data_IF_794002242005
#
_entry.id   IF_794002242005
#
_cell.length_a   1.000
_cell.length_b   1.000
_cell.length_c   1.000
_cell.angle_alpha   90.00
_cell.angle_beta   90.00
_cell.angle_gamma   90.00
#
_symmetry.space_group_name_H-M   'P 1'
#
loop_
_entity.id
_entity.type
_entity.pdbx_description
1 polymer ?
#
# COMPACT_ATOMS: atom_id res chain seq x y z
N UNK A 1 -12.88 -4.45 28.09
CA UNK A 1 -11.54 -4.50 27.51
C UNK A 1 -11.65 -4.84 26.03
N UNK A 2 -11.55 -4.05 25.32
CA UNK A 2 -11.64 -4.37 24.08
C UNK A 2 -10.09 -5.40 23.55
N UNK A 3 -9.90 -6.36 23.07
CA UNK A 3 -8.44 -7.16 22.79
C UNK A 3 -8.71 -6.43 21.35
N UNK A 4 -7.76 -5.38 21.09
CA UNK A 4 -7.64 -4.87 19.56
C UNK A 4 -6.74 -6.30 18.66
N UNK A 5 -7.85 -6.82 18.12
CA UNK A 5 -7.26 -7.91 17.10
C UNK A 5 -6.33 -6.99 16.09
N UNK A 6 -5.16 -7.75 15.97
CA UNK A 6 -4.08 -7.63 15.50
C UNK A 6 -4.47 -7.63 13.93
N UNK A 7 -4.76 -6.79 13.16
CA UNK A 7 -5.03 -6.33 11.58
C UNK A 7 -4.04 -7.52 11.07
N UNK A 8 -3.58 -8.17 10.46
CA UNK A 8 -2.53 -8.86 9.81
C UNK A 8 -2.65 -8.26 8.35
N UNK A 9 -3.59 -7.46 7.38
CA UNK A 9 -4.22 -7.20 6.30
C UNK A 9 -4.18 -5.21 6.45
N UNK A 10 -3.84 -4.80 7.53
CA UNK A 10 -3.26 -3.53 7.59
C UNK A 10 -2.07 -3.19 8.61
N UNK A 11 -1.23 -1.75 7.83
CA UNK A 11 -0.39 -1.36 8.74
C UNK A 11 -0.33 0.32 8.87
N UNK A 12 1.02 0.45 9.68
CA UNK A 12 1.04 2.00 9.69
C UNK A 12 2.56 2.32 9.10
N UNK A 13 2.85 3.72 8.36
CA UNK A 13 3.70 3.79 7.23
C UNK A 13 4.23 5.19 8.99
N UNK A 14 5.44 4.53 9.48
CA UNK A 14 6.10 5.79 10.41
C UNK A 14 6.47 6.91 10.02
N UNK A 15 6.45 8.03 10.27
CA UNK A 15 6.88 9.00 10.01
C UNK A 15 8.71 9.16 9.86
N UNK A 16 9.16 8.75 10.49
CA UNK A 16 10.66 9.13 10.86
C UNK A 16 11.20 7.93 10.12
N UNK A 17 10.78 6.65 9.00
CA UNK A 17 11.14 5.96 7.97
C UNK A 17 10.81 6.30 6.81
N UNK A 18 9.85 7.02 6.32
CA UNK A 18 9.83 7.52 5.41
C UNK A 18 10.63 7.65 4.51
N UNK A 19 10.51 7.22 2.99
CA UNK A 19 11.93 7.20 2.29
C UNK A 19 12.01 9.07 1.63
N UNK A 20 13.32 9.67 1.53
CA UNK A 20 12.76 10.90 0.61
C UNK A 20 12.28 10.09 -1.05
N UNK A 21 12.76 9.32 -1.78
CA UNK A 21 12.03 9.20 -3.10
C UNK A 21 11.98 7.56 -3.39
N UNK A 22 11.02 7.30 -3.62
CA UNK A 22 10.97 5.92 -4.28
C UNK A 22 10.59 6.04 -5.92
N UNK A 23 11.17 5.62 -6.84
CA UNK A 23 10.57 5.85 -8.19
C UNK A 23 9.58 4.84 -7.86
N UNK A 24 8.79 4.78 -9.27
CA UNK A 24 8.22 3.71 -9.61
C UNK A 24 7.05 3.39 -11.30
N UNK A 25 7.56 2.86 -12.00
CA UNK A 25 7.53 2.77 -13.72
C UNK A 25 5.84 2.63 -13.55
N UNK A 26 5.20 3.86 -14.22
CA UNK A 26 3.75 4.21 -14.38
C UNK A 26 3.47 4.58 -15.59
N UNK A 27 2.71 3.94 -16.18
CA UNK A 27 2.13 4.26 -17.59
C UNK A 27 0.50 5.20 -17.73
N UNK A 28 0.40 5.72 -18.43
CA UNK A 28 -1.16 6.28 -17.88
C UNK A 28 -2.02 5.70 -18.96
N UNK A 29 -3.25 4.79 -18.81
CA UNK A 29 -4.05 4.24 -19.44
C UNK A 29 -4.30 5.12 -20.53
N UNK A 30 -4.48 4.09 -21.89
CA UNK A 30 -4.42 4.96 -22.87
C UNK A 30 -6.18 5.44 -23.30
N UNK A 31 -6.02 6.96 -23.35
CA UNK A 31 -7.79 7.04 -23.57
C UNK A 31 -8.24 7.74 -22.58
N UNK A 32 -7.69 7.47 -21.03
CA UNK A 32 -8.15 7.36 -19.53
C UNK A 32 -8.82 8.39 -19.18
N UNK A 33 -8.36 9.61 -19.65
CA UNK A 33 -8.61 11.03 -19.53
C UNK A 33 -9.83 11.51 -20.69
N UNK A 34 -10.24 10.63 -21.13
CA UNK A 34 -11.80 10.66 -21.37
C UNK A 34 -12.85 10.08 -20.58
N UNK A 35 -12.07 9.34 -19.77
CA UNK A 35 -13.10 8.34 -18.83
C UNK A 35 -13.05 8.68 -17.35
N UNK A 36 -12.12 9.07 -16.53
CA UNK A 36 -11.93 9.37 -15.24
C UNK A 36 -13.01 10.71 -14.25
N UNK A 37 -13.47 11.46 -15.31
CA UNK A 37 -14.02 12.59 -14.57
C UNK A 37 -15.57 11.87 -14.52
N UNK A 38 -16.30 10.75 -14.90
CA UNK A 38 -17.39 10.09 -14.91
C UNK A 38 -17.55 8.89 -13.90
N UNK A 39 -16.07 8.10 -13.48
CA UNK A 39 -16.01 7.36 -12.58
C UNK A 39 -14.99 7.93 -10.96
N UNK A 40 -15.12 9.31 -11.39
CA UNK A 40 -14.07 10.45 -9.77
C UNK A 40 -14.93 11.19 -9.13
N UNK A 41 -15.19 11.35 -8.37
CA UNK A 41 -15.82 12.81 -7.52
C UNK A 41 -14.70 14.04 -7.27
N UNK A 42 -15.25 14.94 -7.68
CA UNK A 42 -14.14 16.24 -7.01
C UNK A 42 -13.87 16.54 -5.85
N UNK A 43 -12.56 16.67 -5.54
CA UNK A 43 -11.77 16.16 -4.30
C UNK A 43 -12.21 17.26 -3.46
N UNK A 44 -12.58 16.92 -1.92
CA UNK A 44 -13.55 17.50 -1.47
C UNK A 44 -11.70 18.43 -0.21
N UNK A 45 -11.13 17.88 -0.05
CA UNK A 45 -9.63 18.16 0.42
C UNK A 45 -8.64 18.86 -0.19
N UNK A 46 -7.67 18.71 0.78
CA UNK A 46 -6.00 18.93 -0.07
C UNK A 46 -5.48 17.68 -0.91
N UNK A 47 -5.71 17.74 -2.29
CA UNK A 47 -5.22 16.15 -2.49
C UNK A 47 -3.53 16.09 -2.48
N UNK A 48 -2.91 16.08 -1.69
CA UNK A 48 -1.85 16.04 -0.98
C UNK A 48 -1.56 15.75 0.64
N UNK A 49 -2.21 17.17 1.27
CA UNK A 49 -2.22 17.22 2.55
C UNK A 49 -3.15 16.00 3.34
N UNK A 50 -4.07 15.88 2.39
CA UNK A 50 -5.75 15.49 2.72
C UNK A 50 -5.50 13.99 3.08
N UNK A 51 -4.38 13.33 1.93
CA UNK A 51 -4.43 11.55 1.68
C UNK A 51 -4.11 11.20 3.23
N UNK A 52 -4.36 10.72 3.75
CA UNK A 52 -4.68 9.78 5.14
C UNK A 52 -4.07 7.95 4.92
N UNK A 53 -4.60 7.26 3.92
CA UNK A 53 -4.23 6.01 3.65
C UNK A 53 -4.38 5.61 2.06
N UNK A 54 -4.00 4.50 1.85
CA UNK A 54 -3.61 3.71 0.75
C UNK A 54 -4.98 2.40 1.03
N UNK A 55 -6.01 2.62 0.14
CA UNK A 55 -6.54 1.28 0.16
C UNK A 55 -6.37 0.38 -0.64
N UNK A 56 -6.01 -1.06 -0.43
CA UNK A 56 -5.51 -1.98 -1.20
C UNK A 56 -6.35 -3.01 -1.88
N UNK A 57 -7.16 -3.13 -3.00
CA UNK A 57 -8.35 -3.75 -3.24
C UNK A 57 -7.59 -4.91 -4.14
N UNK A 58 -7.96 -6.28 -3.72
CA UNK A 58 -7.20 -7.63 -4.23
C UNK A 58 -8.27 -8.26 -5.09
N UNK A 59 -8.34 -8.13 -6.30
CA UNK A 59 -9.37 -8.66 -7.17
C UNK A 59 -8.51 -10.12 -7.25
N UNK A 60 -9.96 -10.97 -7.49
CA UNK A 60 -9.83 -12.39 -7.24
C UNK A 60 -10.08 -12.96 -8.94
N UNK A 61 -11.13 -12.19 -9.65
CA UNK A 61 -11.09 -12.81 -11.21
C UNK A 61 -11.21 -11.72 -11.96
N UNK A 62 -10.78 -10.48 -11.62
CA UNK A 62 -11.05 -9.05 -12.06
C UNK A 62 -9.36 -8.89 -12.76
N UNK A 63 -8.92 -8.83 -14.17
CA UNK A 63 -7.76 -7.88 -14.86
C UNK A 63 -8.12 -6.75 -14.80
N UNK A 64 -6.98 -6.25 -15.57
CA UNK A 64 -7.23 -4.55 -15.75
C UNK A 64 -8.29 -4.30 -16.75
N UNK A 65 -8.55 -5.14 -17.68
CA UNK A 65 -9.51 -4.49 -18.69
C UNK A 65 -10.98 -4.59 -18.20
N UNK A 66 -11.29 -5.48 -16.96
CA UNK A 66 -12.59 -5.70 -16.29
C UNK A 66 -12.86 -4.24 -15.67
N UNK A 67 -11.24 -4.03 -15.15
CA UNK A 67 -11.54 -2.96 -14.11
C UNK A 67 -11.80 -1.46 -14.75
N UNK A 68 -10.90 -1.60 -15.66
CA UNK A 68 -11.51 -0.36 -16.49
C UNK A 68 -12.33 -0.07 -17.19
N UNK A 69 -13.30 -1.52 -17.31
CA UNK A 69 -14.63 -1.35 -18.25
C UNK A 69 -15.47 -0.39 -17.09
N UNK A 70 -15.34 -1.14 -15.71
CA UNK A 70 -15.76 -0.49 -14.02
C UNK A 70 -16.28 1.08 -14.03
N UNK A 71 -14.66 1.27 -14.97
CA UNK A 71 -14.36 2.88 -14.29
C UNK A 71 -15.11 3.45 -15.79
N UNK A 72 -14.97 2.96 -17.42
CA UNK A 72 -15.75 3.35 -17.94
C UNK A 72 -17.17 3.70 -17.93
N UNK A 73 -17.69 2.53 -17.25
CA UNK A 73 -19.26 2.59 -16.92
C UNK A 73 -19.85 3.27 -15.47
N UNK A 74 -18.45 4.17 -15.13
CA UNK A 74 -19.08 5.30 -14.09
C UNK A 74 -18.98 4.23 -12.48
N UNK A 75 -18.82 3.62 -12.70
CA UNK A 75 -19.25 1.93 -11.57
C UNK A 75 -18.19 2.12 -10.24
N UNK A 76 -16.91 1.87 -10.82
CA UNK A 76 -16.15 2.00 -9.50
C UNK A 76 -14.81 3.16 -10.06
N UNK A 77 -14.07 3.29 -9.59
CA UNK A 77 -12.22 3.43 -10.19
C UNK A 77 -11.18 3.71 -9.03
N UNK A 78 -10.16 3.31 -9.48
CA UNK A 78 -8.90 3.06 -8.86
C UNK A 78 -7.95 4.15 -9.37
N UNK A 79 -6.98 4.38 -8.65
CA UNK A 79 -5.76 5.56 -8.79
C UNK A 79 -4.77 4.42 -9.53
N UNK A 80 -4.46 3.72 -9.16
CA UNK A 80 -3.65 2.45 -10.27
C UNK A 80 -3.73 1.21 -10.40
N UNK A 81 -3.35 0.36 -11.22
CA UNK A 81 -4.21 -0.95 -11.26
C UNK A 81 -2.76 -1.50 -11.50
N UNK A 82 -1.94 -2.44 -10.48
CA UNK A 82 -1.35 -3.70 -11.16
C UNK A 82 -1.28 -4.48 -12.05
N UNK A 83 -1.18 -5.17 -13.18
CA UNK A 83 -1.73 -6.06 -13.91
C UNK A 83 -1.57 -7.52 -13.42
N UNK A 84 -2.20 -8.17 -13.65
CA UNK A 84 -2.38 -9.65 -13.07
C UNK A 84 -1.38 -10.64 -14.06
N UNK A 85 -0.90 -11.77 -13.54
CA UNK A 85 -0.12 -12.53 -14.19
C UNK A 85 -1.07 -13.25 -15.56
N UNK A 86 -0.34 -12.93 -16.50
CA UNK A 86 -0.37 -13.02 -17.91
C UNK A 86 -0.88 -11.71 -18.85
N UNK A 87 -1.38 -10.75 -18.17
CA UNK A 87 -1.11 -9.69 -18.84
C UNK A 87 0.37 -8.62 -19.66
N UNK A 88 0.66 -8.53 -20.93
CA UNK A 88 1.67 -7.45 -21.61
C UNK A 88 2.52 -7.01 -20.81
N UNK A 89 1.81 -6.16 -19.38
CA UNK A 89 1.95 -4.98 -18.80
C UNK A 89 3.07 -5.43 -17.66
N UNK A 90 2.43 -6.80 -17.32
CA UNK A 90 2.95 -7.77 -15.96
C UNK A 90 4.52 -7.32 -16.11
N UNK A 91 5.50 -7.45 -15.18
CA UNK A 91 6.69 -7.41 -15.05
C UNK A 91 7.10 -5.83 -15.21
N UNK A 92 6.38 -4.78 -15.77
CA UNK A 92 6.81 -3.52 -16.84
C UNK A 92 6.99 -2.39 -16.14
N UNK A 93 5.31 -2.01 -15.72
CA UNK A 93 4.76 -0.66 -15.17
C UNK A 93 3.73 -1.25 -14.27
N UNK A 94 2.69 0.36 -13.55
CA UNK A 94 1.88 -0.04 -13.41
C UNK A 94 0.71 0.93 -14.04
N UNK A 95 -0.23 0.86 -13.91
CA UNK A 95 -1.27 1.67 -15.20
C UNK A 95 -2.01 2.46 -13.90
N UNK A 96 -1.96 4.16 -14.10
CA UNK A 96 -2.19 5.05 -13.70
C UNK A 96 -3.76 5.51 -14.54
N UNK A 97 -4.78 5.32 -13.78
CA UNK A 97 -6.01 5.21 -14.27
C UNK A 97 -7.05 6.11 -14.01
N UNK A 98 -7.10 6.55 -12.64
CA UNK A 98 -7.48 8.10 -11.86
C UNK A 98 -6.94 8.92 -11.65
N UNK A 99 -6.60 10.03 -11.50
CA UNK A 99 -6.03 11.26 -11.63
C UNK A 99 -6.11 11.39 -9.84
N UNK A 100 -4.98 11.50 -9.22
CA UNK A 100 -4.32 11.60 -7.69
C UNK A 100 -5.74 12.73 -6.73
N UNK A 101 -4.98 14.33 -8.25
CA UNK A 101 -5.81 15.41 -7.71
C UNK A 101 -7.62 15.17 -7.69
N UNK A 102 -8.43 14.31 -7.66
CA UNK A 102 -9.31 13.86 -7.69
C UNK A 102 -9.80 12.63 -6.54
N UNK A 103 -10.69 12.23 -5.88
CA UNK A 103 -11.11 10.85 -5.40
C UNK A 103 -11.73 9.96 -6.61
N UNK A 104 -10.92 8.93 -6.23
CA UNK A 104 -11.26 7.47 -6.90
C UNK A 104 -13.03 7.03 -6.42
N UNK A 105 -13.99 6.86 -6.77
CA UNK A 105 -14.93 5.92 -6.01
C UNK A 105 -14.68 4.08 -6.10
N UNK A 106 -13.43 4.23 -5.17
CA UNK A 106 -13.46 2.75 -4.76
C UNK A 106 -14.10 1.95 -3.63
N UNK A 107 -14.61 3.07 -2.76
CA UNK A 107 -15.26 2.61 -1.38
C UNK A 107 -17.01 2.81 -2.05
N UNK A 108 -17.79 1.99 -1.47
CA UNK A 108 -19.07 2.46 -1.05
C UNK A 108 -18.97 3.95 0.06
N UNK A 109 -20.21 4.68 -0.36
CA UNK A 109 -19.97 6.15 0.46
C UNK A 109 -20.56 5.82 1.92
N UNK A 110 -21.13 4.65 1.99
CA UNK A 110 -21.84 4.72 3.33
C UNK A 110 -20.48 4.20 4.04
N UNK A 111 -19.48 3.83 3.86
CA UNK A 111 -18.53 3.18 4.79
C UNK A 111 -17.31 4.57 5.32
N UNK A 112 -17.14 3.51 6.90
CA UNK A 112 -16.24 4.57 7.55
C UNK A 112 -15.50 3.44 8.15
N UNK A 113 -14.03 3.97 8.56
CA UNK A 113 -13.35 3.46 9.07
C UNK A 113 -12.63 4.42 10.56
N UNK A 114 -12.37 3.71 11.57
CA UNK A 114 -12.73 4.86 13.13
C UNK A 114 -11.25 5.61 12.98
N UNK A 115 -10.28 5.16 12.43
CA UNK A 115 -8.92 5.58 12.56
C UNK A 115 -8.77 6.75 11.28
N UNK A 116 -9.55 7.09 10.03
CA UNK A 116 -9.67 7.68 9.12
C UNK A 116 -10.32 8.70 8.70
N UNK A 117 -10.75 9.73 8.06
CA UNK A 117 -11.68 10.95 8.04
C UNK A 117 -12.08 11.56 9.18
N UNK A 118 -12.06 11.23 10.58
CA UNK A 118 -12.70 11.71 11.73
C UNK A 118 -13.46 10.21 11.91
N UNK A 119 -13.40 8.94 11.90
CA UNK A 119 -14.33 8.09 11.68
C UNK A 119 -16.28 8.73 10.61
N UNK A 120 -15.93 9.36 9.59
CA UNK A 120 -16.90 9.73 9.08
C UNK A 120 -16.97 8.82 7.77
N UNK A 121 -17.87 8.68 6.68
CA UNK A 121 -18.55 7.98 5.79
C UNK A 121 -17.92 9.00 4.55
N UNK A 122 -16.48 8.85 4.42
CA UNK A 122 -16.15 10.15 3.47
C UNK A 122 -14.83 9.55 3.00
N UNK A 123 -14.56 8.22 3.02
CA UNK A 123 -13.15 7.73 2.91
C UNK A 123 -12.45 7.63 1.39
N UNK A 124 -13.55 7.90 0.46
CA UNK A 124 -12.90 8.33 -0.89
C UNK A 124 -12.25 9.33 -1.33
N UNK A 125 -12.02 10.21 -0.08
CA UNK A 125 -11.80 11.46 -0.07
C UNK A 125 -10.46 11.70 0.48
N UNK A 126 -10.31 11.14 1.62
CA UNK A 126 -8.72 10.81 2.30
C UNK A 126 -8.01 9.70 2.01
N UNK A 127 -8.40 9.14 0.80
CA UNK A 127 -7.44 7.52 0.46
C UNK A 127 -6.99 7.48 -0.94
N UNK A 128 -6.61 7.38 -1.22
CA UNK A 128 -6.11 6.79 -2.64
C UNK A 128 -6.11 5.28 -2.52
N UNK A 129 -6.34 5.06 -3.94
CA UNK A 129 -6.82 3.51 -4.06
C UNK A 129 -5.75 2.89 -5.28
N UNK A 130 -5.55 1.23 -4.85
CA UNK A 130 -4.44 0.57 -5.72
C UNK A 130 -5.48 -1.01 -5.97
N UNK A 131 -5.63 -1.24 -7.49
CA UNK A 131 -6.15 -2.58 -7.75
C UNK A 131 -5.22 -3.32 -7.42
N UNK A 132 -4.66 -4.54 -7.21
CA UNK A 132 -4.30 -5.88 -7.86
C UNK A 132 -5.18 -6.39 -8.21
N UNK A 133 -4.78 -6.70 -9.91
CA UNK A 133 -5.83 -7.33 -10.31
C UNK A 133 -5.10 -8.94 -10.29
N UNK A 134 -6.28 -9.70 -11.28
CA UNK A 134 -6.08 -11.24 -11.44
C UNK A 134 -6.49 -11.91 -12.72
N UNK A 135 -6.25 -13.06 -12.42
CA UNK A 135 -6.16 -13.61 -13.87
C UNK A 135 -7.66 -14.09 -13.57
N UNK A 136 -8.86 -13.87 -14.61
CA UNK A 136 -9.68 -14.22 -14.68
C UNK A 136 -10.02 -15.67 -15.08
N UNK A 137 -8.92 -16.65 -15.84
CA UNK A 137 -8.54 -17.95 -16.06
C UNK A 137 -8.11 -18.54 -14.60
N UNK A 138 -7.83 -17.84 -13.92
CA UNK A 138 -7.29 -18.58 -12.57
C UNK A 138 -7.08 -17.71 -11.54
N UNK A 139 -8.90 -17.76 -11.10
CA UNK A 139 -9.75 -17.28 -10.17
C UNK A 139 -9.30 -17.51 -8.72
N UNK A 140 -9.25 -16.80 -8.04
CA UNK A 140 -8.44 -17.12 -6.37
C UNK A 140 -6.96 -17.53 -6.21
N UNK A 141 -5.91 -17.36 -6.86
CA UNK A 141 -4.64 -17.64 -6.83
C UNK A 141 -4.21 -16.05 -6.57
N UNK A 142 -3.20 -15.90 -5.58
CA UNK A 142 -2.65 -15.41 -5.15
C UNK A 142 -1.94 -14.32 -5.90
N UNK A 143 -1.43 -13.05 -5.24
CA UNK A 143 -0.55 -12.23 -6.35
C UNK A 143 0.57 -12.57 -6.18
N UNK A 144 1.10 -12.79 -7.82
CA UNK A 144 2.40 -13.03 -8.07
C UNK A 144 3.77 -12.02 -7.33
N UNK A 145 4.77 -12.72 -7.06
CA UNK A 145 5.95 -11.64 -6.28
C UNK A 145 6.01 -10.80 -7.27
N UNK A 146 6.00 -10.59 -8.25
CA UNK A 146 6.46 -9.22 -8.93
C UNK A 146 5.07 -8.00 -8.75
N UNK A 147 4.11 -8.78 -8.87
CA UNK A 147 3.01 -7.94 -8.14
C UNK A 147 3.27 -7.51 -6.33
N UNK A 148 3.59 -8.15 -6.00
CA UNK A 148 3.67 -8.11 -4.16
C UNK A 148 5.25 -6.75 -3.96
N UNK A 149 6.15 -6.82 -5.10
CA UNK A 149 7.22 -5.91 -5.13
C UNK A 149 6.85 -4.92 -5.87
N UNK A 150 5.95 -4.49 -6.79
CA UNK A 150 5.77 -3.15 -7.65
C UNK A 150 4.77 -2.74 -6.62
N UNK A 151 3.50 -3.35 -5.69
CA UNK A 151 3.02 -2.82 -4.57
C UNK A 151 3.26 -2.20 -3.93
N UNK A 152 5.01 -3.39 -3.10
CA UNK A 152 5.37 -2.64 -1.88
C UNK A 152 6.45 -0.82 -2.56
N UNK A 153 6.92 -0.52 -4.16
CA UNK A 153 7.35 -0.04 -4.61
C UNK A 153 6.24 1.48 -4.47
N UNK A 154 5.12 1.40 -5.18
CA UNK A 154 4.29 2.15 -4.86
C UNK A 154 3.57 2.81 -3.76
N UNK A 155 3.43 2.26 -2.77
CA UNK A 155 3.49 2.08 -1.29
C UNK A 155 4.48 3.16 -1.11
N UNK A 156 5.79 2.96 -0.94
CA UNK A 156 6.98 3.73 -0.41
C UNK A 156 6.69 5.21 -1.84
N UNK A 157 6.53 5.08 -2.78
CA UNK A 157 6.32 6.42 -3.53
C UNK A 157 5.39 6.71 -3.01
N UNK A 158 4.17 6.83 -2.67
CA UNK A 158 2.60 7.65 -2.19
C UNK A 158 3.30 8.33 -0.63
N UNK A 159 3.99 7.27 0.42
CA UNK A 159 4.79 7.81 1.33
C UNK A 159 5.52 8.88 0.94
N UNK A 160 6.54 8.74 0.47
CA UNK A 160 7.43 9.83 0.23
C UNK A 160 6.81 11.57 -0.37
N UNK A 161 5.78 10.90 -1.00
CA UNK A 161 4.53 12.16 -2.22
C UNK A 161 3.52 12.56 -1.16
N UNK A 162 3.18 11.78 -0.05
CA UNK A 162 1.93 12.56 0.90
C UNK A 162 2.05 12.40 2.07
N UNK A 163 2.38 13.76 3.23
CA UNK A 163 2.58 13.82 4.00
C UNK A 163 2.04 13.49 5.44
N UNK A 164 0.47 13.13 4.66
CA UNK A 164 -0.04 12.62 5.92
C UNK A 164 -0.94 11.21 5.61
N UNK A 165 -0.29 10.74 5.01
CA UNK A 165 -0.30 9.03 4.74
C UNK A 165 0.49 8.25 5.74
N UNK A 166 -0.04 7.77 6.38
CA UNK A 166 0.21 6.73 7.56
C UNK A 166 -0.57 5.60 7.84
N UNK A 167 -0.99 5.25 6.48
CA UNK A 167 -1.88 3.64 7.01
C UNK A 167 -1.63 2.81 5.23
N UNK A 168 -1.46 1.82 5.51
CA UNK A 168 -1.92 1.13 4.15
C UNK A 168 -3.12 0.02 4.72
N UNK A 169 -4.42 0.00 3.89
CA UNK A 169 -5.16 -1.04 4.74
C UNK A 169 -5.94 -1.86 3.31
N UNK A 170 -5.93 -2.84 3.76
CA UNK A 170 -6.84 -3.73 2.89
C UNK A 170 -8.54 -3.18 2.83
N UNK A 171 -9.03 -3.68 1.24
CA UNK A 171 -10.08 -2.98 1.10
C UNK A 171 -11.27 -4.30 2.83
N UNK A 172 -11.04 -5.07 2.46
CA UNK A 172 -11.93 -6.13 3.64
C UNK A 172 -11.70 -5.70 4.78
N UNK A 173 -10.68 -5.16 5.42
CA UNK A 173 -10.90 -4.20 6.83
C UNK A 173 -11.73 -3.42 7.21
N UNK A 174 -12.03 -2.73 5.65
CA UNK A 174 -12.86 -1.56 5.87
C UNK A 174 -14.49 -2.29 5.24
N UNK A 175 -14.33 -3.38 4.64
CA UNK A 175 -16.15 -3.52 4.15
C UNK A 175 -15.58 -5.40 4.53
N UNK A 176 -16.62 -6.05 5.35
CA UNK A 176 -16.74 -7.05 5.89
C UNK A 176 -17.38 -8.03 4.65
N UNK A 177 -18.13 -7.30 3.64
CA UNK A 177 -18.75 -7.90 2.88
C UNK A 177 -17.56 -8.29 1.46
N UNK A 178 -16.28 -7.50 1.50
CA UNK A 178 -15.68 -7.88 0.57
C UNK A 178 -14.70 -9.21 1.29
N UNK A 179 -14.85 -10.14 0.25
CA UNK A 179 -13.67 -11.05 0.18
C UNK A 179 -12.42 -10.83 0.75
N UNK A 180 -11.49 -11.72 2.11
CA UNK A 180 -10.59 -11.93 1.96
C UNK A 180 -9.88 -11.62 1.01
N UNK A 181 -8.86 -10.70 1.14
CA UNK A 181 -7.17 -11.12 0.25
C UNK A 181 -6.09 -11.69 0.42
N UNK A 182 -5.72 -12.37 -0.52
CA UNK A 182 -5.19 -13.29 -0.49
C UNK A 182 -3.46 -13.13 -0.40
N UNK A 183 -3.40 -12.02 -0.53
CA UNK A 183 -2.29 -11.03 -0.86
C UNK A 183 -1.33 -11.49 0.55
N UNK A 184 0.04 -11.52 0.07
CA UNK A 184 1.13 -12.02 1.26
C UNK A 184 1.37 -10.45 2.21
N UNK A 185 0.49 -10.13 2.81
CA UNK A 185 0.60 -8.94 3.69
C UNK A 185 1.62 -8.34 4.57
N UNK A 186 2.37 -9.32 5.30
CA UNK A 186 3.51 -10.23 5.68
C UNK A 186 4.45 -9.72 5.38
N UNK A 187 5.02 -10.15 3.69
CA UNK A 187 5.95 -9.71 2.71
C UNK A 187 5.88 -8.28 2.45
N UNK A 188 3.99 -8.00 2.06
CA UNK A 188 4.45 -6.56 1.74
C UNK A 188 4.72 -5.30 2.64
N UNK A 189 4.43 -5.43 3.99
CA UNK A 189 4.76 -4.90 4.73
C UNK A 189 6.64 -4.62 5.16
N UNK A 190 6.95 -6.15 5.04
CA UNK A 190 8.28 -6.35 5.03
C UNK A 190 9.47 -5.44 4.32
N UNK A 191 8.58 -5.42 2.72
CA UNK A 191 9.30 -5.10 1.69
C UNK A 191 9.01 -3.17 1.90
N UNK A 192 8.10 -2.56 2.57
CA UNK A 192 7.51 -1.64 2.19
C UNK A 192 8.70 -0.89 4.01
N UNK A 193 8.52 -1.40 5.43
CA UNK A 193 8.98 -0.37 5.96
C UNK A 193 10.56 -1.38 6.43
N UNK A 194 10.57 -2.14 6.50
CA UNK A 194 12.31 -2.89 6.01
C UNK A 194 12.28 -3.56 7.59
N UNK A 195 11.27 -3.77 8.58
CA UNK A 195 11.88 -4.24 9.47
C UNK A 195 10.58 -5.26 9.74
N UNK A 196 10.75 -6.30 10.34
CA UNK A 196 9.64 -7.67 10.83
C UNK A 196 8.81 -6.43 11.93
N UNK A 197 7.78 -6.93 12.17
CA UNK A 197 7.35 -6.78 13.88
C UNK A 197 7.88 -7.31 14.49
N UNK A 198 8.08 -6.70 15.72
CA UNK A 198 9.35 -7.47 16.65
C UNK A 198 9.10 -8.70 17.22
N UNK A 199 9.65 -9.74 16.66
CA UNK A 199 10.04 -11.04 16.74
C UNK A 199 11.00 -11.34 16.18
N UNK A 200 12.01 -10.44 15.92
CA UNK A 200 13.71 -10.94 15.83
C UNK A 200 13.47 -12.76 16.82
N UNK A 201 13.68 -13.71 16.33
CA UNK A 201 14.64 -14.87 17.49
C UNK A 201 15.83 -14.36 18.11
N UNK A 202 15.60 -14.58 19.41
CA UNK A 202 16.63 -14.38 20.54
C UNK A 202 18.00 -14.40 19.34
N UNK A 203 18.32 -15.35 19.49
CA UNK A 203 19.94 -15.15 18.45
C UNK A 203 20.19 -13.72 17.62
N UNK A 204 19.20 -13.22 16.63
CA UNK A 204 19.67 -12.07 16.12
C UNK A 204 19.69 -11.02 16.96
N UNK A 205 18.58 -11.05 18.01
CA UNK A 205 18.82 -9.82 18.85
C UNK A 205 20.09 -9.78 20.04
N UNK A 206 20.45 -10.88 20.22
CA UNK A 206 21.63 -10.76 20.47
C UNK A 206 23.24 -10.79 20.18
N UNK A 207 23.25 -10.38 18.66
CA UNK A 207 23.85 -10.54 17.82
C UNK A 207 24.13 -9.58 18.09
N UNK A 208 25.65 -9.00 17.83
CA UNK A 208 26.45 -7.40 18.11
C UNK A 208 25.88 -6.93 16.67
N UNK A 209 26.02 -5.64 16.60
CA UNK A 209 25.64 -4.82 15.18
C UNK A 209 26.81 -4.85 14.46
N UNK A 210 27.41 -4.60 13.57
CA UNK A 210 28.82 -4.50 12.55
C UNK A 210 29.46 -3.54 13.35
N UNK A 211 29.09 -2.42 13.63
CA UNK A 211 29.52 -1.08 13.72
C UNK A 211 30.13 -0.84 15.07
N UNK A 212 29.50 -2.11 15.71
CA UNK A 212 30.15 -2.33 17.21
C UNK A 212 31.54 -3.43 17.26
N UNK A 213 31.57 -3.85 15.83
CA UNK A 213 32.71 -5.18 15.97
C UNK A 213 34.01 -3.91 15.19
N UNK A 214 34.11 -2.79 15.11
CA UNK A 214 34.94 -2.19 14.51
C UNK A 214 35.87 -0.58 15.47
N UNK A 215 35.35 -0.99 16.97
CA UNK A 215 35.59 -0.73 17.91
C UNK A 215 36.79 -0.78 18.44
N UNK A 216 38.51 -0.12 18.48
CA UNK A 216 39.76 -0.33 19.37
C UNK A 216 39.65 -0.45 20.38
N UNK A 217 39.61 -1.64 20.97
CA UNK A 217 39.79 -2.04 22.53
C UNK A 217 39.87 -0.68 23.11
N UNK A 218 39.85 -0.11 24.62
CA UNK A 218 40.63 1.02 25.20
C UNK A 218 42.05 0.19 25.21
N UNK A 219 42.62 1.57 25.78
CA UNK A 219 44.04 0.99 26.08
C UNK A 219 44.08 0.62 27.67
N UNK A 220 44.45 -0.41 27.83
CA UNK A 220 44.72 -1.51 29.13
C UNK A 220 45.32 -0.58 30.36
N UNK A 221 44.56 -0.66 31.53
CA UNK A 221 45.13 0.54 32.38
C UNK A 221 46.23 -0.14 33.16
N UNK A 222 47.62 0.51 32.76
CA UNK A 222 48.73 0.16 33.68
C UNK A 222 48.53 0.29 34.70
N UNK A 223 48.63 -1.05 35.53
CA UNK A 223 48.63 -0.95 37.01
C UNK A 223 50.14 -0.36 37.37
N UNK A 224 50.30 0.50 37.81
CA UNK A 224 51.03 1.46 39.17
C UNK A 224 51.48 0.53 40.11
N UNK A 225 52.05 -0.10 40.01
CA UNK A 225 52.92 -1.08 41.27
C UNK A 225 53.60 0.20 42.08
N UNK A 226 53.74 0.13 43.19
CA UNK A 226 54.60 0.23 44.52
C UNK A 226 55.44 -0.75 44.71
#
# INVERSE_FOLDING_TARGET
MYMSRVSVRQFSLPAAQRPLSAPVAVEAYPGIRSVWKQSTLRQAGDPVFGVEALVVHCARSTGTDQALALMQAGRASWHWIIPAEGEDQHGRFLWAAAPEGRAARHLPARLAHPALAGGKPRLNHVTLSVLVAASPQAPDVAPSGWQTLALAQLIRHLWARYPALGQVICRSEIDPACPASLLDWGRVRHLVVGVPPADLPVLVARATPLVLLDSPAPPEATLRTM
#
